data_IF_790453487353
#
_entry.id   IF_790453487353
#
_cell.length_a   1.000
_cell.length_b   1.000
_cell.length_c   1.000
_cell.angle_alpha   90.00
_cell.angle_beta   90.00
_cell.angle_gamma   90.00
#
_symmetry.space_group_name_H-M   'P 1'
#
loop_
_entity.id
_entity.type
_entity.pdbx_description
1 polymer ?
#
# COMPACT_ATOMS: atom_id res chain seq x y z
N UNK A 1 7.06 -29.12 -24.68
CA UNK A 1 6.78 -28.09 -25.77
C UNK A 1 5.50 -27.55 -25.54
N UNK A 2 4.82 -26.17 -25.02
CA UNK A 2 4.32 -25.56 -24.84
C UNK A 2 4.02 -24.42 -23.33
N UNK A 3 5.07 -24.18 -22.71
CA UNK A 3 4.37 -22.65 -21.94
C UNK A 3 6.19 -22.33 -21.84
N UNK A 4 6.95 -21.72 -22.41
CA UNK A 4 8.14 -20.55 -23.03
C UNK A 4 7.28 -19.50 -23.48
N UNK A 5 5.90 -19.60 -23.96
CA UNK A 5 5.88 -18.36 -24.67
C UNK A 5 4.97 -17.80 -23.87
N UNK A 6 5.67 -16.28 -23.64
CA UNK A 6 5.52 -14.95 -23.08
C UNK A 6 5.17 -14.54 -21.46
N UNK A 7 6.26 -15.04 -21.11
CA UNK A 7 6.70 -14.16 -19.59
C UNK A 7 6.95 -13.06 -20.74
N UNK A 8 6.69 -11.70 -21.28
CA UNK A 8 7.07 -10.31 -21.51
C UNK A 8 7.54 -10.16 -20.18
N UNK A 9 9.01 -9.77 -19.90
CA UNK A 9 9.60 -9.52 -18.84
C UNK A 9 8.84 -7.99 -18.04
N UNK A 10 8.00 -8.12 -16.79
CA UNK A 10 7.02 -7.00 -16.65
C UNK A 10 8.35 -6.49 -16.09
N UNK A 11 7.53 -5.03 -16.37
CA UNK A 11 8.74 -3.38 -16.37
C UNK A 11 8.51 -3.36 -14.69
N UNK A 12 9.53 -3.52 -14.33
CA UNK A 12 10.66 -3.56 -13.15
C UNK A 12 9.43 -2.34 -12.17
N UNK A 13 8.99 -1.12 -12.99
CA UNK A 13 7.93 -0.48 -12.32
C UNK A 13 7.01 -0.94 -12.12
N UNK A 14 6.08 -1.67 -13.24
CA UNK A 14 4.68 -2.44 -12.82
C UNK A 14 4.54 -3.37 -12.00
N UNK A 15 5.84 -4.04 -11.26
CA UNK A 15 6.21 -5.27 -10.61
C UNK A 15 5.94 -4.39 -9.48
N UNK A 16 7.00 -3.03 -9.48
CA UNK A 16 6.93 -2.20 -7.86
C UNK A 16 5.60 -1.61 -7.66
N UNK A 17 4.66 -1.38 -8.59
CA UNK A 17 3.26 -0.65 -8.49
C UNK A 17 2.26 -1.90 -8.21
N UNK A 18 2.77 -3.22 -8.31
CA UNK A 18 1.45 -4.22 -7.73
C UNK A 18 2.14 -4.87 -6.58
N UNK A 19 3.33 -4.99 -6.14
CA UNK A 19 3.87 -4.83 -5.14
C UNK A 19 3.34 -4.14 -3.93
N UNK A 20 3.14 -3.06 -4.53
CA UNK A 20 2.37 -1.50 -3.79
C UNK A 20 1.36 -1.68 -3.60
N UNK A 21 0.26 -2.52 -3.99
CA UNK A 21 -1.31 -2.87 -4.36
C UNK A 21 -2.02 -1.80 -4.71
N UNK A 22 -1.04 -0.73 -5.58
CA UNK A 22 -1.01 0.46 -6.14
C UNK A 22 -2.59 0.15 -6.74
N UNK A 23 -3.38 -1.09 -7.59
CA UNK A 23 -4.35 -0.76 -7.62
C UNK A 23 -5.76 -1.12 -6.49
N UNK A 24 -5.20 -1.26 -5.38
CA UNK A 24 -6.37 -1.25 -4.30
C UNK A 24 -6.17 -0.69 -3.44
N UNK A 25 -6.99 0.66 -3.24
CA UNK A 25 -6.86 1.72 -2.12
C UNK A 25 -7.07 1.87 -1.39
N UNK A 26 -7.95 0.24 -0.79
CA UNK A 26 -8.86 0.25 0.55
C UNK A 26 -7.87 0.57 1.19
N UNK A 27 -6.90 -0.37 1.73
CA UNK A 27 -5.49 -0.28 2.86
C UNK A 27 -5.22 1.05 2.91
N UNK A 28 -4.83 1.35 2.04
CA UNK A 28 -3.94 3.28 2.33
C UNK A 28 -5.33 4.25 2.69
N UNK A 29 -6.36 3.78 2.48
CA UNK A 29 -8.16 4.70 2.85
C UNK A 29 -8.09 4.74 4.45
N UNK A 30 -7.70 2.99 4.49
CA UNK A 30 -8.42 2.45 6.21
C UNK A 30 -7.19 3.25 6.79
N UNK A 31 -5.73 3.12 6.59
CA UNK A 31 -4.98 3.94 7.22
C UNK A 31 -5.20 5.52 7.48
N UNK A 32 -5.29 6.16 6.35
CA UNK A 32 -5.11 7.27 6.34
C UNK A 32 -6.57 8.36 6.53
N UNK A 33 -7.48 7.56 6.77
CA UNK A 33 -8.88 8.44 6.65
C UNK A 33 -9.02 8.68 8.43
N UNK A 34 -8.48 7.59 8.87
CA UNK A 34 -8.97 7.87 10.61
C UNK A 34 -7.36 8.61 11.23
N UNK A 35 -6.12 8.76 10.83
CA UNK A 35 -5.15 9.02 10.75
C UNK A 35 -5.15 11.09 10.50
N UNK A 36 -6.11 11.26 9.31
CA UNK A 36 -6.32 12.48 8.68
C UNK A 36 -7.60 13.46 9.93
N UNK A 37 -8.51 12.50 10.67
CA UNK A 37 -9.44 12.77 11.08
C UNK A 37 -8.95 13.27 12.76
N UNK A 38 -7.93 12.36 13.16
CA UNK A 38 -7.54 12.26 14.40
C UNK A 38 -6.71 13.93 14.77
N UNK A 39 -5.73 13.98 13.38
CA UNK A 39 -5.15 15.66 13.66
C UNK A 39 -6.49 16.72 13.28
N UNK A 40 -7.04 16.22 12.70
CA UNK A 40 -8.24 17.28 12.43
C UNK A 40 -8.86 17.79 13.76
N UNK A 41 -9.28 17.15 14.60
CA UNK A 41 -9.96 17.06 15.88
C UNK A 41 -8.58 17.53 16.47
N UNK A 42 -7.44 17.52 16.78
CA UNK A 42 -6.90 17.88 17.43
C UNK A 42 -5.71 19.14 17.31
N UNK A 43 -6.37 19.19 16.19
CA UNK A 43 -5.85 20.63 15.54
C UNK A 43 -7.30 22.09 15.65
N UNK A 44 -8.05 21.62 16.39
CA UNK A 44 -9.25 22.55 16.31
C UNK A 44 -9.69 22.51 14.86
N UNK A 45 -9.64 21.97 14.20
CA UNK A 45 -9.64 21.90 12.69
C UNK A 45 -9.31 23.25 11.96
N UNK A 46 -7.86 23.20 12.63
CA UNK A 46 -6.63 23.63 12.03
C UNK A 46 -4.98 23.05 11.86
N UNK A 47 -5.26 22.27 11.69
CA UNK A 47 -4.00 21.41 11.26
C UNK A 47 -3.21 22.06 9.92
N UNK A 48 -2.15 21.92 10.30
CA UNK A 48 -0.95 22.47 9.42
C UNK A 48 -0.53 21.80 8.46
N UNK A 49 -0.25 22.91 7.17
CA UNK A 49 -0.59 22.07 6.05
C UNK A 49 0.60 20.76 5.98
N UNK A 50 1.60 20.95 6.28
CA UNK A 50 3.13 20.14 6.69
C UNK A 50 2.52 18.97 7.66
N UNK A 51 1.72 19.23 8.56
CA UNK A 51 1.82 17.86 9.20
C UNK A 51 0.63 16.93 8.93
N UNK A 52 0.15 17.42 7.48
CA UNK A 52 -1.33 16.60 7.05
C UNK A 52 -0.65 16.02 5.99
N UNK A 53 0.76 17.10 5.19
CA UNK A 53 1.66 16.33 4.33
C UNK A 53 2.05 15.04 4.57
N UNK A 54 3.00 15.32 6.49
CA UNK A 54 3.34 13.97 6.53
C UNK A 54 3.06 12.79 7.14
N UNK A 55 1.43 13.13 7.31
CA UNK A 55 0.41 11.95 8.01
C UNK A 55 0.45 11.49 6.36
N UNK A 56 -0.19 11.77 5.17
CA UNK A 56 -0.43 11.93 3.59
C UNK A 56 0.70 10.53 3.80
N UNK A 57 2.24 11.10 3.47
CA UNK A 57 3.15 10.76 3.36
C UNK A 57 3.13 9.00 3.77
N UNK A 58 3.22 9.61 5.09
CA UNK A 58 3.71 8.48 6.34
C UNK A 58 2.87 7.03 5.96
N UNK A 59 1.10 7.38 5.56
CA UNK A 59 0.02 6.52 5.53
C UNK A 59 0.00 5.66 4.16
N UNK A 60 0.82 6.61 3.22
CA UNK A 60 1.27 5.39 2.02
C UNK A 60 2.30 4.85 1.94
N UNK A 61 3.35 5.28 3.30
CA UNK A 61 4.45 4.41 2.95
C UNK A 61 4.30 3.09 3.80
N UNK A 62 3.38 3.48 4.72
CA UNK A 62 2.69 2.20 6.03
C UNK A 62 2.26 1.96 5.08
N UNK A 63 1.15 2.21 4.51
CA UNK A 63 0.93 0.53 3.57
C UNK A 63 1.11 0.04 2.54
N UNK A 64 2.14 0.61 1.87
CA UNK A 64 3.50 -0.07 1.03
C UNK A 64 4.22 -1.16 1.85
N UNK A 65 4.67 -0.70 3.03
CA UNK A 65 5.24 -1.52 3.70
C UNK A 65 4.43 -2.64 4.31
N UNK A 66 3.18 -2.38 4.55
CA UNK A 66 2.40 -3.32 5.10
C UNK A 66 2.28 -4.28 4.33
N UNK A 67 1.69 -4.06 2.71
CA UNK A 67 1.62 -5.03 2.04
C UNK A 67 2.43 -6.07 1.29
N UNK A 68 3.98 -5.47 1.31
CA UNK A 68 5.06 -6.03 1.36
C UNK A 68 5.75 -7.28 2.60
N UNK A 69 5.27 -6.61 3.80
CA UNK A 69 5.66 -7.44 4.75
C UNK A 69 4.57 -8.61 4.63
N UNK A 70 3.10 -8.60 4.47
CA UNK A 70 1.87 -9.41 3.92
C UNK A 70 2.33 -10.27 3.03
N UNK A 71 2.61 -9.81 2.17
CA UNK A 71 3.19 -11.03 1.00
C UNK A 71 4.42 -11.63 1.26
N UNK A 72 5.44 -11.47 2.03
CA UNK A 72 6.48 -12.38 2.33
C UNK A 72 5.69 -13.25 3.42
N UNK A 73 4.97 -12.81 4.03
CA UNK A 73 4.64 -13.89 5.45
C UNK A 73 3.57 -15.26 4.85
N UNK A 74 2.45 -14.43 4.44
CA UNK A 74 1.79 -15.37 2.99
C UNK A 74 2.45 -16.00 1.87
N UNK A 75 3.94 -15.82 2.17
CA UNK A 75 4.38 -16.74 0.64
C UNK A 75 4.04 -18.15 0.20
N UNK A 76 4.07 -18.37 1.69
CA UNK A 76 4.07 -20.04 2.29
C UNK A 76 2.49 -20.28 2.36
N UNK A 77 1.70 -20.20 2.57
CA UNK A 77 0.87 -20.06 3.01
C UNK A 77 -0.56 -19.83 1.94
N UNK A 78 -0.49 -18.56 0.77
CA UNK A 78 -1.43 -18.59 -0.14
C UNK A 78 -1.61 -19.83 -1.45
N UNK A 79 -0.30 -20.89 -1.08
CA UNK A 79 -0.60 -21.96 -2.25
C UNK A 79 -1.53 -23.02 -1.52
N UNK A 80 -1.76 -23.07 -0.30
CA UNK A 80 -2.42 -23.85 0.40
C UNK A 80 -4.01 -23.34 0.41
N UNK A 81 -4.74 -22.49 -0.30
CA UNK A 81 -5.97 -21.84 0.42
C UNK A 81 -6.89 -22.20 -1.08
N UNK A 82 -5.74 -22.46 -2.58
CA UNK A 82 -6.09 -22.65 -3.68
C UNK A 82 -6.71 -24.19 -4.24
#
# INVERSE_FOLDING_TARGET
MLTEFDRQPESTLLAILRLLRWDKPAGRLILMIPALWAVFLAAHGRPSAALVSVIVLGTLATSAAGCVINDLWDRDIDPEVE
#
